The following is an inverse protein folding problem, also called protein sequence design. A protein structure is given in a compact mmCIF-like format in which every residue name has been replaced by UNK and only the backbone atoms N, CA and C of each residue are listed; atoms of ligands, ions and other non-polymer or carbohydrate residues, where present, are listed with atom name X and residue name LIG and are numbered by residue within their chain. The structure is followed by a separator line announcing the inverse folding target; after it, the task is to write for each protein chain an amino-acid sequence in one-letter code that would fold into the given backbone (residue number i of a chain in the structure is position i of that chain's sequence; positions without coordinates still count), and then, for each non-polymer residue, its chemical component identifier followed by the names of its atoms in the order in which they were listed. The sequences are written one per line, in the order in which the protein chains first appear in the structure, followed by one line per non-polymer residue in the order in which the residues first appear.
data_IF_456414635276
#
_entry.id   IF_456414635276
#
_cell.length_a   1.000
_cell.length_b   1.000
_cell.length_c   1.000
_cell.angle_alpha   90.00
_cell.angle_beta   90.00
_cell.angle_gamma   90.00
#
_symmetry.space_group_name_H-M   'P 1'
#
loop_
_entity.id
_entity.type
_entity.pdbx_description
1 polymer ?
#
# COMPACT_ATOMS: atom_id res chain seq x y z
N UNK A 1 1.94 -2.65 -6.06
CA UNK A 1 2.31 -3.47 -7.03
C UNK A 1 3.27 -2.47 -7.70
N UNK A 2 3.81 -3.03 -8.63
CA UNK A 2 5.17 -2.51 -9.28
C UNK A 2 4.88 -2.32 -10.64
N UNK A 3 5.25 -1.38 -11.19
CA UNK A 3 5.15 -1.04 -13.08
C UNK A 3 5.88 -1.45 -13.54
N UNK A 4 6.65 -1.81 -14.90
CA UNK A 4 8.10 -1.84 -15.82
C UNK A 4 7.66 -1.26 -17.27
N UNK A 5 8.30 -0.35 -17.41
CA UNK A 5 8.19 0.21 -18.81
C UNK A 5 9.48 0.04 -19.61
N UNK A 6 9.82 -1.08 -20.82
CA UNK A 6 10.64 -0.76 -21.39
C UNK A 6 11.10 0.42 -22.31
N UNK A 7 12.37 0.77 -21.79
CA UNK A 7 13.40 1.63 -22.23
C UNK A 7 12.99 2.52 -23.27
N UNK A 8 12.89 3.90 -22.21
CA UNK A 8 12.83 5.21 -22.89
C UNK A 8 13.16 6.47 -21.67
N UNK A 9 14.21 7.44 -21.90
CA UNK A 9 14.00 8.50 -20.68
C UNK A 9 12.56 9.37 -20.60
N UNK A 10 12.36 9.77 -19.34
CA UNK A 10 10.97 10.43 -18.64
C UNK A 10 10.38 11.55 -19.63
N UNK A 11 10.60 11.96 -21.03
CA UNK A 11 10.57 12.86 -21.60
C UNK A 11 10.05 12.55 -22.80
N UNK A 12 10.19 11.48 -23.52
CA UNK A 12 9.75 11.21 -24.90
C UNK A 12 7.82 10.34 -25.08
N UNK A 13 6.93 10.83 -25.53
CA UNK A 13 5.77 10.73 -26.18
C UNK A 13 5.18 8.79 -25.94
N UNK A 14 5.13 8.39 -24.97
CA UNK A 14 4.85 6.72 -25.35
C UNK A 14 4.35 6.22 -26.34
N UNK A 15 4.83 5.46 -27.20
CA UNK A 15 4.01 4.69 -28.29
C UNK A 15 3.60 3.30 -26.99
N UNK A 16 2.49 3.36 -27.39
CA UNK A 16 2.02 2.46 -26.22
C UNK A 16 2.70 0.89 -26.43
N UNK A 17 3.49 0.36 -25.34
CA UNK A 17 4.81 -0.54 -25.29
C UNK A 17 3.76 -1.20 -24.02
N UNK A 18 4.43 -2.99 -24.18
CA UNK A 18 3.71 -3.69 -23.10
C UNK A 18 3.71 -3.19 -21.61
N UNK A 19 2.98 -3.11 -20.61
CA UNK A 19 3.25 -2.87 -19.63
C UNK A 19 3.60 -4.43 -18.73
N UNK A 20 4.05 -4.42 -17.81
CA UNK A 20 4.04 -5.73 -17.31
C UNK A 20 4.12 -4.93 -15.86
N UNK A 21 2.97 -6.06 -15.00
CA UNK A 21 2.30 -5.98 -13.31
C UNK A 21 3.50 -6.87 -12.67
N UNK A 22 3.99 -6.67 -11.32
CA UNK A 22 4.61 -7.58 -10.70
C UNK A 22 3.82 -7.72 -9.19
N UNK A 23 3.03 -8.93 -9.00
CA UNK A 23 2.61 -8.45 -7.49
C UNK A 23 3.80 -9.91 -7.00
N UNK A 24 4.31 -8.98 -5.36
CA UNK A 24 5.29 -10.09 -4.68
C UNK A 24 4.77 -10.19 -3.58
N UNK A 25 5.58 -11.58 -2.48
CA UNK A 25 5.58 -11.43 -0.79
C UNK A 25 7.36 -11.74 -0.79
N UNK A 26 8.06 -11.07 0.04
CA UNK A 26 9.30 -11.68 0.69
C UNK A 26 9.10 -11.73 2.01
N UNK A 27 9.59 -12.90 2.43
CA UNK A 27 9.94 -13.02 4.37
C UNK A 27 11.27 -12.35 4.19
N UNK A 28 11.72 -12.24 5.61
CA UNK A 28 12.71 -12.10 6.48
C UNK A 28 12.42 -12.86 7.63
N UNK A 29 13.54 -14.01 7.87
CA UNK A 29 13.07 -14.48 8.92
C UNK A 29 14.70 -14.77 9.71
N UNK A 30 14.38 -15.36 10.96
CA UNK A 30 15.87 -15.65 11.48
C UNK A 30 16.00 -17.37 11.19
N UNK A 31 16.93 -18.04 10.85
CA UNK A 31 16.93 -19.23 10.77
C UNK A 31 17.79 -20.07 11.11
N UNK A 32 18.31 -20.33 12.19
CA UNK A 32 19.85 -20.96 12.70
C UNK A 32 20.70 -20.16 12.92
N UNK A 33 19.95 -18.81 13.70
CA UNK A 33 20.67 -17.71 14.68
C UNK A 33 21.25 -16.69 13.36
N UNK A 34 20.82 -16.51 11.99
CA UNK A 34 20.95 -16.25 10.90
C UNK A 34 20.03 -15.63 10.18
N UNK A 35 19.84 -14.10 9.97
CA UNK A 35 18.96 -13.60 9.14
C UNK A 35 18.32 -14.00 7.30
N UNK A 36 17.78 -14.41 7.29
CA UNK A 36 17.18 -14.70 6.11
C UNK A 36 16.28 -14.09 5.04
N UNK A 37 16.62 -14.13 4.15
CA UNK A 37 15.41 -12.81 3.32
C UNK A 37 15.37 -14.31 1.78
N UNK A 38 14.27 -13.94 1.68
CA UNK A 38 13.91 -14.49 0.22
C UNK A 38 12.01 -14.30 -0.08
N UNK A 39 11.72 -14.98 -1.68
CA UNK A 39 10.88 -14.84 -2.14
C UNK A 39 9.93 -15.45 -1.77
N UNK A 40 8.34 -15.51 -1.18
CA UNK A 40 7.44 -16.21 -0.71
C UNK A 40 7.13 -17.26 -1.93
N UNK A 41 7.44 -18.72 -1.23
CA UNK A 41 7.08 -19.47 -2.56
C UNK A 41 5.79 -19.46 -2.91
N UNK A 42 5.07 -19.17 -4.27
CA UNK A 42 3.91 -19.14 -5.14
C UNK A 42 3.41 -17.70 -4.68
N UNK A 43 3.96 -16.85 -4.42
CA UNK A 43 3.59 -15.44 -4.37
C UNK A 43 4.72 -14.48 -4.83
N UNK A 44 4.77 -14.61 -6.38
CA UNK A 44 5.63 -13.70 -6.93
C UNK A 44 4.89 -14.25 -8.53
N UNK A 45 4.22 -13.49 -8.82
CA UNK A 45 3.50 -13.42 -9.96
C UNK A 45 3.99 -12.09 -10.64
N UNK A 46 3.56 -12.36 -12.69
CA UNK A 46 4.26 -11.20 -13.18
C UNK A 46 2.75 -11.69 -14.05
N UNK A 47 2.00 -10.42 -15.04
CA UNK A 47 1.75 -10.71 -16.28
C UNK A 47 1.60 -9.33 -17.32
N UNK A 48 1.45 -9.42 -18.33
CA UNK A 48 1.35 -8.42 -19.40
C UNK A 48 0.12 -7.49 -18.77
N UNK A 49 0.22 -6.22 -18.53
CA UNK A 49 -1.54 -5.48 -18.29
C UNK A 49 -2.09 -5.80 -19.40
N UNK A 50 -2.09 -6.11 -20.40
CA UNK A 50 -2.59 -5.96 -21.73
C UNK A 50 -3.28 -7.17 -22.81
N UNK A 51 -2.50 -8.08 -22.01
CA UNK A 51 -3.06 -9.46 -22.20
C UNK A 51 -4.67 -9.90 -20.67
N UNK A 52 -5.99 -9.80 -21.26
CA UNK A 52 -7.29 -10.49 -20.70
C UNK A 52 -6.99 -11.63 -20.97
N UNK A 53 -6.57 -12.86 -20.30
CA UNK A 53 -6.58 -13.83 -20.21
C UNK A 53 -8.18 -14.32 -19.08
N UNK A 54 -8.81 -14.86 -19.18
CA UNK A 54 -10.04 -15.65 -19.01
C UNK A 54 -10.25 -14.88 -16.92
N UNK A 55 -11.53 -14.94 -16.70
CA UNK A 55 -12.03 -14.57 -15.50
C UNK A 55 -11.77 -15.35 -14.25
N UNK A 56 -10.70 -15.60 -14.60
CA UNK A 56 -10.12 -16.33 -13.16
C UNK A 56 -8.80 -15.87 -12.98
N UNK A 57 -8.31 -15.16 -13.61
CA UNK A 57 -7.09 -15.12 -13.74
C UNK A 57 -6.12 -13.46 -13.48
N UNK A 58 -5.54 -13.01 -13.02
CA UNK A 58 -4.94 -12.05 -12.08
C UNK A 58 -4.55 -10.84 -13.48
N UNK A 59 -5.60 -11.09 -14.62
CA UNK A 59 -4.95 -10.01 -15.91
C UNK A 59 -6.03 -9.04 -16.07
N UNK A 60 -5.96 -8.46 -15.30
CA UNK A 60 -6.25 -7.15 -15.49
C UNK A 60 -5.87 -5.98 -14.50
N UNK A 61 -6.06 -4.45 -14.48
CA UNK A 61 -6.21 -3.74 -12.89
C UNK A 61 -6.30 -4.30 -11.94
N UNK A 62 -4.99 -5.03 -10.72
CA UNK A 62 -5.16 -5.48 -9.79
C UNK A 62 -6.33 -4.34 -8.71
N UNK A 63 -7.18 -5.23 -8.80
CA UNK A 63 -8.28 -4.45 -7.98
C UNK A 63 -8.23 -4.79 -7.03
N UNK A 64 -9.00 -4.25 -5.68
CA UNK A 64 -9.50 -4.74 -4.57
C UNK A 64 -9.74 -5.93 -4.48
N UNK A 65 -10.65 -7.35 -5.46
CA UNK A 65 -11.23 -8.17 -5.03
C UNK A 65 -9.66 -8.82 -5.66
N UNK A 66 -8.94 -8.58 -6.41
CA UNK A 66 -7.84 -9.90 -6.59
C UNK A 66 -6.76 -9.44 -5.59
N UNK A 67 -6.45 -8.60 -5.55
CA UNK A 67 -5.59 -8.16 -3.80
C UNK A 67 -6.34 -8.97 -2.54
N UNK A 68 -7.28 -9.12 -2.01
CA UNK A 68 -7.94 -9.56 -1.28
C UNK A 68 -7.77 -11.17 -1.19
N UNK A 69 -8.05 -11.70 -2.65
CA UNK A 69 -7.78 -13.40 -2.79
C UNK A 69 -6.67 -13.63 -2.80
N UNK A 70 -5.43 -12.64 -3.24
CA UNK A 70 -3.95 -13.42 -3.32
C UNK A 70 -3.75 -13.00 -1.97
N UNK A 71 -4.24 -12.05 -1.17
CA UNK A 71 -3.34 -11.73 0.38
C UNK A 71 -4.20 -12.83 1.21
N UNK A 72 -5.25 -12.99 0.91
CA UNK A 72 -5.62 -14.40 1.75
C UNK A 72 -5.11 -15.48 1.81
N UNK A 73 -4.59 -15.98 0.21
CA UNK A 73 -3.90 -17.30 -0.04
C UNK A 73 -2.39 -16.80 0.69
N UNK A 74 -2.06 -15.97 0.44
CA UNK A 74 -0.63 -15.50 1.03
C UNK A 74 -0.42 -15.75 2.34
N UNK A 75 -1.48 -15.76 3.57
CA UNK A 75 -1.67 -15.65 5.15
C UNK A 75 -1.83 -17.19 5.34
N UNK A 76 -2.71 -17.85 4.68
CA UNK A 76 -2.77 -19.16 4.65
C UNK A 76 -1.59 -20.12 4.16
N UNK A 77 -0.65 -19.23 3.11
CA UNK A 77 0.77 -19.84 2.85
C UNK A 77 1.76 -19.48 4.17
N UNK A 78 1.76 -18.08 4.18
CA UNK A 78 2.81 -18.03 5.90
C UNK A 78 2.53 -18.40 6.75
N UNK A 79 1.13 -19.33 7.34
CA UNK A 79 0.59 -19.13 8.50
C UNK A 79 1.67 -21.06 8.85
N UNK A 80 0.95 -21.71 7.22
CA UNK A 80 1.47 -22.97 7.12
C UNK A 80 3.52 -23.26 7.26
N UNK A 81 4.06 -22.01 6.27
CA UNK A 81 5.69 -22.23 5.96
C UNK A 81 6.49 -20.99 6.95
N UNK A 82 5.84 -20.01 7.61
CA UNK A 82 6.78 -19.63 8.71
C UNK A 82 6.14 -19.20 9.69
N UNK A 83 4.71 -19.05 10.45
CA UNK A 83 3.96 -19.17 11.58
C UNK A 83 3.32 -17.52 11.89
N UNK A 84 3.07 -17.47 12.68
CA UNK A 84 2.87 -15.88 13.08
C UNK A 84 3.70 -14.97 12.15
N UNK A 85 3.03 -13.85 11.61
CA UNK A 85 4.09 -12.72 10.87
C UNK A 85 3.61 -11.44 11.08
N UNK A 86 4.53 -10.51 11.12
CA UNK A 86 4.25 -8.94 10.62
C UNK A 86 4.46 -8.96 9.16
N UNK A 87 3.19 -8.56 8.50
CA UNK A 87 2.91 -8.29 7.66
C UNK A 87 3.12 -6.44 7.14
N UNK A 88 4.24 -6.34 6.21
CA UNK A 88 4.36 -4.97 6.24
C UNK A 88 3.79 -4.28 4.77
N UNK A 89 2.91 -3.59 4.45
CA UNK A 89 2.48 -3.23 3.40
C UNK A 89 2.23 -1.40 3.21
N UNK A 90 2.16 -1.05 1.99
CA UNK A 90 1.91 0.63 1.72
C UNK A 90 0.66 0.85 1.80
N UNK A 91 0.37 2.41 1.64
CA UNK A 91 -0.98 2.74 2.47
C UNK A 91 -1.83 2.89 0.81
N UNK A 92 -1.77 1.96 -0.28
CA UNK A 92 -2.70 2.15 -1.11
C UNK A 92 -4.06 2.03 -0.98
N UNK A 93 -5.10 2.14 -1.50
CA UNK A 93 -6.24 2.70 -1.93
C UNK A 93 -6.76 1.03 -1.39
N UNK A 94 -6.12 0.17 -2.13
CA UNK A 94 -6.53 -1.27 -2.18
C UNK A 94 -6.32 -2.15 -1.47
N UNK A 95 -4.91 -2.15 -0.90
CA UNK A 95 -4.72 -2.52 0.16
C UNK A 95 -5.30 -2.02 1.89
N UNK A 96 -6.08 -0.81 1.83
CA UNK A 96 -6.62 -0.60 2.79
C UNK A 96 -8.14 -0.08 2.34
N UNK A 97 -8.87 -1.57 1.90
CA UNK A 97 -10.27 -1.12 1.83
C UNK A 97 -11.01 -0.91 3.04
N UNK A 98 -11.70 -0.54 3.03
CA UNK A 98 -13.04 0.03 4.23
C UNK A 98 -13.79 -0.81 4.65
N UNK A 99 -14.08 -1.32 5.70
CA UNK A 99 -15.43 -2.31 5.63
C UNK A 99 -16.21 -1.86 6.78
N UNK A 100 -15.74 -0.78 7.44
CA UNK A 100 -17.10 -0.07 8.24
C UNK A 100 -17.16 1.69 7.70
N UNK A 101 -17.60 1.81 6.18
CA UNK A 101 -17.34 3.19 6.00
C UNK A 101 -18.33 3.94 6.91
N UNK A 102 -17.77 5.06 7.25
CA UNK A 102 -18.32 6.32 7.93
C UNK A 102 -18.52 7.23 6.96
N UNK A 103 -19.67 8.25 6.90
CA UNK A 103 -20.03 9.29 5.96
C UNK A 103 -18.77 10.47 5.82
N UNK A 104 -18.53 10.55 4.78
CA UNK A 104 -17.83 11.61 4.32
C UNK A 104 -18.36 13.30 3.61
N UNK A 105 -17.82 13.87 3.08
CA UNK A 105 -17.58 15.48 3.01
C UNK A 105 -18.40 15.30 1.28
N UNK A 106 -18.53 13.70 0.89
CA UNK A 106 -19.29 14.06 -0.44
C UNK A 106 -20.66 13.53 -0.46
N UNK A 107 -21.14 12.57 1.50
CA UNK A 107 -22.31 11.90 1.32
C UNK A 107 -23.60 13.03 1.33
N UNK A 108 -24.44 12.59 1.06
CA UNK A 108 -25.82 13.52 1.27
C UNK A 108 -26.37 13.66 2.69
N UNK A 109 -26.60 14.81 2.77
CA UNK A 109 -27.19 15.48 3.95
C UNK A 109 -28.46 14.31 4.67
N UNK A 110 -28.95 13.11 4.02
CA UNK A 110 -29.92 12.74 4.16
C UNK A 110 -29.46 11.30 4.89
N UNK A 111 -28.29 10.94 3.98
CA UNK A 111 -27.48 9.76 4.42
C UNK A 111 -26.48 9.74 5.61
N UNK A 112 -26.13 11.07 5.98
CA UNK A 112 -25.57 11.04 6.90
C UNK A 112 -26.52 10.75 8.17
N UNK A 113 -27.48 11.60 7.94
CA UNK A 113 -28.61 11.55 9.11
C UNK A 113 -29.17 9.75 9.34
N UNK A 114 -29.46 9.19 8.71
CA UNK A 114 -29.49 7.86 8.67
C UNK A 114 -28.59 6.74 9.05
N UNK A 115 -27.37 7.05 8.64
CA UNK A 115 -25.82 6.18 9.33
C UNK A 115 -26.15 6.55 10.96
N UNK A 116 -26.20 7.89 11.18
CA UNK A 116 -26.23 8.42 12.89
C UNK A 116 -27.69 7.78 13.54
N UNK A 117 -28.68 7.80 12.83
CA UNK A 117 -29.53 6.94 13.41
C UNK A 117 -28.94 5.41 13.42
N UNK A 118 -28.40 5.22 12.83
CA UNK A 118 -28.04 3.40 12.55
C UNK A 118 -27.28 3.11 13.29
N UNK A 119 -26.22 4.23 14.07
CA UNK A 119 -25.39 4.29 15.32
C UNK A 119 -26.20 4.58 16.36
N UNK A 120 -26.99 4.45 16.11
CA UNK A 120 -27.85 5.00 17.79
C UNK A 120 -28.18 6.23 17.87
N UNK A 121 -27.88 7.42 17.40
CA UNK A 121 -28.42 8.85 17.43
C UNK A 121 -29.10 9.03 16.89
N UNK A 122 -29.94 9.81 17.49
CA UNK A 122 -31.02 9.95 17.43
C UNK A 122 -31.28 11.44 16.56
N UNK A 123 -31.86 11.88 15.85
CA UNK A 123 -32.16 12.96 14.97
C UNK A 123 -33.08 14.28 15.27
N UNK A 124 -32.75 14.64 16.33
CA UNK A 124 -33.76 15.50 16.78
C UNK A 124 -33.74 16.66 15.65
N UNK A 125 -34.85 17.28 15.01
CA UNK A 125 -35.02 18.88 14.30
C UNK A 125 -34.12 18.77 13.10
N UNK A 126 -33.64 17.45 12.17
CA UNK A 126 -33.00 17.87 11.06
C UNK A 126 -32.67 18.27 10.82
N UNK A 127 -33.77 19.25 9.83
CA UNK A 127 -33.85 20.58 9.17
C UNK A 127 -32.96 21.46 9.36
N UNK A 128 -32.54 21.84 11.20
CA UNK A 128 -31.42 23.02 11.59
C UNK A 128 -30.28 22.10 11.92
N UNK A 129 -30.15 21.23 11.01
CA UNK A 129 -28.61 20.50 11.24
C UNK A 129 -27.92 20.64 10.18
N UNK A 130 -26.82 21.56 10.30
CA UNK A 130 -25.70 21.60 9.30
C UNK A 130 -25.27 20.40 8.75
N UNK A 131 -24.56 20.14 7.03
CA UNK A 131 -24.01 18.90 7.34
C UNK A 131 -22.18 18.90 8.01
N UNK A 132 -21.86 20.24 7.95
CA UNK A 132 -20.59 20.35 8.85
C UNK A 132 -20.86 19.60 10.62
N UNK A 133 -21.92 19.90 10.94
CA UNK A 133 -22.50 19.63 12.17
C UNK A 133 -22.49 18.43 12.34
N UNK A 134 -23.69 17.39 11.62
CA UNK A 134 -23.88 15.97 11.27
C UNK A 134 -22.38 15.34 10.74
N UNK A 135 -21.11 15.52 10.23
CA UNK A 135 -19.77 15.11 10.10
C UNK A 135 -19.21 15.49 11.49
N UNK A 136 -19.23 16.46 12.17
CA UNK A 136 -18.40 16.33 13.62
C UNK A 136 -19.89 15.31 14.78
N UNK A 137 -20.28 14.88 14.42
CA UNK A 137 -21.32 13.63 14.78
C UNK A 137 -20.61 12.80 14.83
N UNK A 138 -20.59 12.37 13.42
CA UNK A 138 -20.14 11.04 12.38
C UNK A 138 -18.01 10.90 12.99
N UNK A 139 -17.65 11.92 13.28
CA UNK A 139 -16.37 11.51 14.04
C UNK A 139 -16.23 11.44 15.02
N UNK A 140 -17.20 11.74 16.10
CA UNK A 140 -17.57 11.36 17.19
C UNK A 140 -17.70 10.11 17.66
N UNK A 141 -18.76 9.40 17.14
CA UNK A 141 -19.20 8.43 17.17
C UNK A 141 -18.50 6.80 16.50
N UNK A 142 -18.32 7.53 15.40
CA UNK A 142 -17.35 6.14 14.15
C UNK A 142 -16.58 5.36 15.06
N UNK A 143 -16.83 3.92 14.69
CA UNK A 143 -15.70 3.31 15.35
C UNK A 143 -14.54 3.15 14.61
N UNK A 144 -13.13 2.83 15.56
CA UNK A 144 -12.13 2.84 14.50
C UNK A 144 -12.11 2.07 13.36
N UNK A 145 -11.32 2.26 12.23
CA UNK A 145 -11.59 1.73 11.03
C UNK A 145 -11.15 0.26 10.62
N UNK A 146 -11.72 -0.43 10.24
CA UNK A 146 -11.27 -1.88 10.08
C UNK A 146 -10.88 -1.96 8.64
N UNK A 147 -10.30 -2.43 8.25
CA UNK A 147 -9.67 -3.03 6.99
C UNK A 147 -9.80 -4.36 6.99
N UNK A 148 -10.07 -4.60 5.23
CA UNK A 148 -10.46 -5.85 4.56
C UNK A 148 -8.47 -6.50 5.42
N UNK A 149 -7.75 -6.18 4.54
CA UNK A 149 -6.37 -6.73 5.08
C UNK A 149 -5.84 -6.85 6.02
N UNK A 150 -6.16 -6.52 6.78
CA UNK A 150 -6.26 -6.41 8.54
C UNK A 150 -7.20 -7.73 9.07
N UNK A 151 -8.33 -7.79 8.68
CA UNK A 151 -9.31 -8.59 9.36
C UNK A 151 -8.62 -10.10 8.81
N UNK A 152 -8.16 -10.65 7.54
CA UNK A 152 -7.70 -11.22 6.85
C UNK A 152 -6.32 -11.85 7.18
N UNK A 153 -5.51 -11.09 7.38
CA UNK A 153 -4.00 -11.37 8.23
C UNK A 153 -4.54 -11.93 9.71
N UNK A 154 -5.27 -11.12 10.18
CA UNK A 154 -5.89 -11.77 11.89
C UNK A 154 -6.41 -12.81 11.82
N UNK A 155 -7.38 -13.44 10.93
CA UNK A 155 -7.66 -15.02 10.65
C UNK A 155 -6.83 -15.46 10.68
N UNK A 156 -5.20 -15.26 10.22
CA UNK A 156 -4.46 -16.47 9.98
C UNK A 156 -3.33 -16.17 11.36
N UNK A 157 -3.41 -15.30 11.98
CA UNK A 157 -3.01 -14.68 13.21
C UNK A 157 -1.46 -14.07 12.81
N UNK A 158 -1.43 -13.38 11.74
CA UNK A 158 -0.75 -12.69 11.44
C UNK A 158 -1.61 -10.88 11.94
N UNK A 159 -0.35 -9.96 11.82
CA UNK A 159 -0.52 -8.69 11.75
C UNK A 159 -0.24 -8.17 10.62
N UNK A 160 -0.89 -6.98 10.07
CA UNK A 160 -0.38 -6.04 9.29
C UNK A 160 0.38 -4.67 9.92
N UNK A 161 1.30 -4.22 9.44
CA UNK A 161 1.87 -2.60 9.62
C UNK A 161 1.73 -2.47 8.12
N UNK A 162 1.53 -0.84 8.30
CA UNK A 162 1.21 0.19 7.10
C UNK A 162 2.41 0.90 6.93
N UNK A 163 3.28 1.11 6.36
CA UNK A 163 4.28 1.99 6.35
C UNK A 163 3.44 3.96 6.17
N UNK A 164 4.12 4.77 6.80
CA UNK A 164 3.57 6.31 6.34
C UNK A 164 3.82 6.02 5.08
N UNK A 165 2.38 6.94 4.56
CA UNK A 165 2.71 7.55 3.24
C UNK A 165 3.83 8.69 2.77
N UNK A 166 4.44 7.92 1.32
CA UNK A 166 4.94 8.76 0.89
C UNK A 166 6.66 8.75 1.43
N UNK A 167 6.84 7.50 2.35
CA UNK A 167 7.98 7.13 2.87
C UNK A 167 8.55 5.68 2.04
N UNK A 168 8.32 5.41 0.91
CA UNK A 168 8.93 4.31 0.12
C UNK A 168 10.46 3.63 0.65
N UNK A 169 10.79 4.67 0.95
CA UNK A 169 12.57 4.17 1.32
C UNK A 169 12.34 3.50 2.47
N UNK A 170 11.13 3.36 3.32
CA UNK A 170 10.86 2.62 4.63
C UNK A 170 11.09 1.16 4.15
N UNK A 171 10.34 0.90 2.81
CA UNK A 171 9.79 -0.45 2.55
C UNK A 171 10.96 -1.43 1.91
N UNK A 172 11.35 -2.71 2.43
CA UNK A 172 12.60 -3.19 1.94
C UNK A 172 12.13 -3.63 0.44
N UNK A 173 10.80 -4.24 0.53
CA UNK A 173 10.30 -4.67 -0.74
C UNK A 173 10.75 -4.20 -2.10
N UNK A 174 10.58 -2.48 -1.41
CA UNK A 174 10.47 -1.09 -3.14
C UNK A 174 12.09 -1.34 -3.47
N UNK A 175 13.15 -1.61 -2.21
CA UNK A 175 15.02 -1.72 -2.78
C UNK A 175 14.83 -2.87 -3.99
N UNK A 176 14.09 -4.26 -3.06
CA UNK A 176 14.59 -5.31 -3.61
C UNK A 176 13.56 -5.12 -4.96
N UNK A 177 12.58 -4.76 -5.05
CA UNK A 177 11.48 -4.77 -6.54
C UNK A 177 12.81 -4.13 -6.97
N UNK A 178 13.21 -2.38 -6.63
CA UNK A 178 14.30 -1.74 -7.39
C UNK A 178 15.44 -2.32 -8.23
N UNK A 179 15.75 -3.18 -7.09
CA UNK A 179 17.17 -4.28 -8.00
C UNK A 179 16.76 -5.29 -9.11
N UNK A 180 15.13 -5.64 -8.91
CA UNK A 180 14.85 -6.34 -9.98
C UNK A 180 14.23 -5.70 -11.00
N UNK A 181 13.89 -4.81 -10.89
CA UNK A 181 13.77 -3.62 -12.31
C UNK A 181 14.82 -3.14 -12.83
N UNK A 182 16.10 -3.06 -12.27
CA UNK A 182 17.32 -2.60 -12.72
C UNK A 182 17.99 -3.92 -13.62
N UNK A 183 17.72 -5.23 -13.21
CA UNK A 183 18.40 -6.18 -13.62
C UNK A 183 17.48 -6.34 -15.48
N UNK A 184 15.79 -5.83 -15.40
CA UNK A 184 15.53 -6.17 -16.37
C UNK A 184 15.13 -4.85 -17.59
N UNK A 185 15.37 -4.34 -16.92
CA UNK A 185 15.71 -2.81 -18.28
C UNK A 185 17.35 -2.85 -18.28
N UNK A 186 18.18 -3.73 -18.35
CA UNK A 186 19.68 -3.63 -18.86
C UNK A 186 19.08 -5.09 -20.57
N UNK A 187 19.79 -4.38 -21.41
CA UNK A 187 19.19 -4.77 -22.37
C UNK A 187 18.45 -4.99 -22.98
N UNK A 188 18.22 -5.19 -24.71
CA UNK A 188 16.92 -4.54 -25.47
C UNK A 188 15.96 -5.56 -25.52
N UNK A 189 15.20 -5.73 -25.13
CA UNK A 189 13.82 -6.27 -25.17
C UNK A 189 12.70 -6.23 -25.76
N UNK A 190 12.93 -6.75 -26.79
CA UNK A 190 11.59 -6.43 -28.01
C UNK A 190 10.72 -6.97 -28.27
N UNK A 191 10.81 -8.49 -27.18
CA UNK A 191 8.98 -9.22 -26.76
C UNK A 191 8.32 -9.79 -25.86
N UNK A 192 7.72 -10.02 -25.67
CA UNK A 192 6.91 -10.08 -24.63
C UNK A 192 7.67 -11.63 -24.07
N UNK A 193 7.71 -12.50 -24.76
CA UNK A 193 8.54 -13.62 -24.33
C UNK A 193 10.03 -13.25 -23.04
N UNK A 194 10.86 -12.44 -24.43
CA UNK A 194 12.54 -11.42 -23.67
C UNK A 194 11.96 -11.08 -22.25
N UNK A 195 11.13 -10.49 -21.86
CA UNK A 195 10.50 -9.85 -20.94
C UNK A 195 9.87 -10.42 -19.60
N UNK A 196 9.56 -11.69 -20.42
CA UNK A 196 9.31 -12.86 -18.74
C UNK A 196 10.66 -13.30 -18.71
N UNK A 197 11.02 -14.12 -19.46
CA UNK A 197 12.42 -14.63 -18.89
C UNK A 197 13.04 -13.75 -18.84
N UNK A 198 13.23 -11.93 -18.82
CA UNK A 198 13.83 -11.57 -17.94
C UNK A 198 13.53 -11.07 -16.65
N UNK A 199 12.05 -11.40 -16.36
CA UNK A 199 11.68 -11.45 -15.12
C UNK A 199 12.03 -12.28 -14.12
N UNK A 200 11.83 -13.68 -14.92
CA UNK A 200 12.32 -14.67 -14.07
C UNK A 200 14.29 -15.00 -14.15
N UNK A 201 14.75 -14.85 -14.97
CA UNK A 201 16.17 -14.26 -14.71
C UNK A 201 16.86 -13.60 -13.29
N UNK A 202 15.52 -12.47 -13.61
CA UNK A 202 16.01 -11.18 -12.69
C UNK A 202 15.81 -11.35 -10.93
N UNK A 203 14.65 -13.09 -10.90
CA UNK A 203 13.86 -13.27 -9.64
C UNK A 203 14.77 -14.05 -9.07
N UNK A 204 15.36 -15.04 -10.07
CA UNK A 204 16.21 -16.08 -9.74
C UNK A 204 17.75 -15.17 -9.05
N UNK A 205 17.89 -14.50 -9.55
CA UNK A 205 19.05 -13.62 -8.79
C UNK A 205 18.97 -12.72 -7.62
N UNK A 206 17.66 -12.55 -7.43
CA UNK A 206 17.68 -11.86 -5.97
C UNK A 206 18.07 -12.98 -4.91
N UNK A 207 18.69 -12.71 -4.69
CA UNK A 207 19.35 -13.66 -3.38
C UNK A 207 19.13 -13.36 -1.86
N UNK A 208 19.84 -14.11 -1.28
CA UNK A 208 19.62 -13.17 0.34
C UNK A 208 20.10 -12.36 0.62
N UNK A 209 21.44 -12.20 -0.08
CA UNK A 209 22.62 -10.92 0.23
C UNK A 209 21.47 -9.28 -0.15
N UNK A 210 20.58 -9.40 -1.10
CA UNK A 210 19.56 -8.58 -1.33
C UNK A 210 18.57 -8.17 -0.82
N UNK A 211 18.05 -9.09 -0.54
CA UNK A 211 17.29 -8.88 1.10
C UNK A 211 17.49 -8.47 2.42
N UNK A 212 18.89 -8.98 2.66
CA UNK A 212 19.15 -7.92 4.01
C UNK A 212 19.78 -6.84 3.92
N UNK A 213 20.67 -6.55 2.66
CA UNK A 213 20.89 -5.15 2.54
C UNK A 213 19.92 -4.48 2.32
N UNK A 214 18.62 -4.60 1.84
CA UNK A 214 17.80 -3.93 1.89
C UNK A 214 17.28 -3.58 2.76
N UNK A 215 17.08 -4.74 3.80
CA UNK A 215 16.67 -4.60 5.39
C UNK A 215 17.71 -3.53 6.14
N UNK A 216 18.86 -3.75 6.61
CA UNK A 216 19.34 -2.97 6.84
C UNK A 216 19.63 -1.47 6.54
N UNK A 217 19.79 -1.53 5.36
CA UNK A 217 19.54 0.05 4.92
C UNK A 217 18.45 0.81 5.25
N UNK A 218 16.95 0.19 5.73
CA UNK A 218 16.13 0.49 5.73
C UNK A 218 16.23 0.94 7.11
N UNK A 219 16.66 -0.21 8.17
CA UNK A 219 16.75 -0.18 9.77
C UNK A 219 18.11 1.15 9.77
N UNK A 220 19.08 1.86 8.64
CA UNK A 220 19.52 2.92 9.15
C UNK A 220 18.86 4.26 8.69
N UNK A 221 18.31 4.00 7.76
CA UNK A 221 16.98 4.97 7.81
C UNK A 221 15.89 5.39 8.86
N UNK A 222 15.20 4.52 9.00
CA UNK A 222 14.93 4.60 10.78
C UNK A 222 16.03 5.52 11.47
N UNK A 223 16.84 4.45 11.98
CA UNK A 223 17.74 5.29 12.72
C UNK A 223 17.92 6.55 12.93
N UNK A 224 18.35 7.01 11.23
CA UNK A 224 18.37 8.70 11.17
C UNK A 224 17.18 9.48 11.34
N UNK A 225 16.00 9.24 11.19
CA UNK A 225 15.04 9.71 11.08
C UNK A 225 14.63 10.02 12.50
N UNK A 226 14.68 9.03 13.31
CA UNK A 226 14.28 8.95 15.31
C UNK A 226 15.17 9.92 15.70
N UNK A 227 16.64 10.07 15.42
CA UNK A 227 17.75 11.36 15.55
C UNK A 227 17.20 12.14 15.45
N UNK A 228 17.15 12.27 13.80
CA UNK A 228 16.46 13.98 13.76
C UNK A 228 15.02 14.44 14.64
N UNK A 229 14.35 13.50 14.93
CA UNK A 229 13.54 13.68 15.83
C UNK A 229 12.99 14.25 16.71
N UNK A 230 14.23 13.69 17.94
CA UNK A 230 15.00 14.42 19.29
C UNK A 230 15.45 15.63 19.12
N UNK A 231 15.96 16.01 18.07
CA UNK A 231 16.82 17.14 18.04
C UNK A 231 15.92 18.45 17.24
N UNK A 232 14.62 18.02 17.42
CA UNK A 232 13.39 18.94 16.64
C UNK A 232 13.18 19.90 18.49
N UNK A 233 13.06 21.31 18.88
CA UNK A 233 12.59 21.81 20.22
C UNK A 233 11.35 21.77 19.77
N UNK A 234 10.51 20.94 21.56
CA UNK A 234 9.26 20.93 21.21
C UNK A 234 8.22 21.99 20.50
N UNK A 235 7.23 21.38 19.99
CA UNK A 235 6.69 22.31 19.34
C UNK A 235 6.34 23.03 20.51
N UNK A 236 5.75 24.74 20.27
CA UNK A 236 5.33 25.77 20.91
C UNK A 236 4.26 25.44 21.70
N UNK A 237 3.86 25.74 22.64
CA UNK A 237 2.37 25.55 23.64
C UNK A 237 1.65 26.23 22.25
N UNK A 238 0.03 25.36 22.37
CA UNK A 238 -0.46 26.12 21.60
C UNK A 238 -1.32 26.73 22.08
N UNK A 239 -1.07 28.08 22.32
CA UNK A 239 -1.84 29.57 22.59
C UNK A 239 -1.91 30.15 21.67
N UNK A 240 -3.53 30.46 21.63
CA UNK A 240 -4.65 30.89 20.28
C UNK A 240 -4.11 31.69 19.76
N UNK A 241 -4.17 30.86 18.47
CA UNK A 241 -4.15 31.60 17.12
C UNK A 241 -5.79 32.16 16.46
N UNK A 242 -5.53 33.44 16.66
CA UNK A 242 -6.84 33.80 16.30
C UNK A 242 -7.42 33.70 14.82
N UNK A 243 -8.19 32.91 14.45
CA UNK A 243 -9.13 32.80 13.69
C UNK A 243 -8.88 31.90 12.57
N UNK A 244 -9.53 30.45 13.33
CA UNK A 244 -9.53 29.74 12.38
C UNK A 244 -9.73 29.86 10.84
N UNK A 245 -8.87 29.54 10.18
CA UNK A 245 -9.63 29.83 8.22
C UNK A 245 -9.70 28.59 8.44
N UNK A 246 -11.02 28.38 7.85
CA UNK A 246 -11.47 26.60 7.14
C UNK A 246 -10.39 25.82 6.62
N UNK A 247 -10.62 24.76 6.95
CA UNK A 247 -9.94 23.66 6.41
C UNK A 247 -10.34 23.35 4.95
N UNK A 248 -10.51 24.15 3.83
CA UNK A 248 -11.03 24.21 3.01
C UNK A 248 -10.08 24.94 1.48
N UNK A 249 -8.75 25.30 2.02
CA UNK A 249 -7.33 25.06 1.16
C UNK A 249 -6.73 23.99 0.74
N UNK A 250 -6.86 23.31 0.31
CA UNK A 250 -6.23 22.39 -0.05
C UNK A 250 -6.35 22.99 -1.47
N UNK A 251 -4.98 23.54 -1.57
CA UNK A 251 -5.01 24.33 -3.44
C UNK A 251 -3.73 22.87 -3.68
N UNK A 252 -3.98 22.31 -4.57
CA UNK A 252 -4.28 21.27 -6.01
C UNK A 252 -2.55 22.34 -6.76
N UNK A 253 -1.22 21.48 -6.37
CA UNK A 253 -0.17 22.66 -6.94
C UNK A 253 -0.70 21.33 -7.99
N UNK A 254 -1.08 21.77 -9.67
CA UNK A 254 -0.77 21.35 -10.79
C UNK A 254 0.84 21.35 -10.98
N UNK A 255 1.34 20.21 -10.25
CA UNK A 255 2.84 20.11 -11.88
C UNK A 255 2.32 20.13 -12.98
N UNK A 256 2.56 21.17 -13.60
CA UNK A 256 2.85 21.09 -15.26
C UNK A 256 3.92 20.78 -15.69
N UNK A 257 4.18 19.70 -16.65
CA UNK A 257 5.17 19.27 -17.06
C UNK A 257 5.65 20.08 -18.33
#
# INVERSE_FOLDING_TARGET
MTWIETDVPRYMAARARPRYCIVSAGALLVRNVHLVGEWVPGFVEAWSSHLKQNDSDYHGNFAGALFERWFESLCATLTTSYGPCRVYMDGTSYHKRILNPAPTTSTKKQAILDWLFSEGIPNYNPELLTKKRLLSMVTQVRAPIRYSSVKAAKRHRHQVLYTLPYHPELQPIELVCGALKNRILVGPGSSIADVSEKIRAGLDAIDKHTWIGAYRKVQDIEKTNLESEQLEPPPPPLEEMPGAASADDFEEYEITL
#
